data_IF_647179829793
#
_entry.id   IF_647179829793
#
_cell.length_a   1.000
_cell.length_b   1.000
_cell.length_c   1.000
_cell.angle_alpha   90.00
_cell.angle_beta   90.00
_cell.angle_gamma   90.00
#
_symmetry.space_group_name_H-M   'P 1'
#
loop_
_entity.id
_entity.type
_entity.pdbx_description
1 polymer ?
#
# COMPACT_ATOMS: atom_id res chain seq x y z
N UNK A 1 20.33 -5.45 -10.62
CA UNK A 1 20.42 -5.08 -11.26
C UNK A 1 21.23 -5.93 -12.73
N UNK A 2 22.29 -6.21 -12.15
CA UNK A 2 22.88 -7.43 -12.55
C UNK A 2 22.32 -8.69 -13.06
N UNK A 3 21.38 -9.20 -12.25
CA UNK A 3 20.70 -10.36 -12.48
C UNK A 3 18.85 -9.71 -13.28
N UNK A 4 19.32 -10.11 -14.74
CA UNK A 4 17.78 -9.92 -15.78
C UNK A 4 16.47 -10.35 -15.34
N UNK A 5 16.83 -11.83 -14.60
CA UNK A 5 15.56 -12.63 -14.59
C UNK A 5 15.45 -12.25 -13.74
N UNK A 6 15.36 -11.48 -12.44
CA UNK A 6 15.01 -10.57 -11.17
C UNK A 6 14.09 -9.83 -11.81
N UNK A 7 13.84 -9.09 -12.73
CA UNK A 7 13.23 -7.96 -13.63
C UNK A 7 11.70 -8.55 -13.62
N UNK A 8 10.65 -7.77 -13.43
CA UNK A 8 9.50 -7.71 -14.56
C UNK A 8 10.33 -8.11 -16.50
N UNK A 9 9.28 -8.82 -16.85
CA UNK A 9 9.80 -9.78 -18.10
C UNK A 9 8.46 -9.43 -19.25
N UNK A 10 7.34 -8.93 -18.75
CA UNK A 10 6.55 -9.16 -19.63
C UNK A 10 6.31 -9.70 -20.73
N UNK A 11 6.70 -11.44 -20.82
CA UNK A 11 7.10 -12.29 -22.05
C UNK A 11 7.04 -13.65 -20.93
N UNK A 12 7.22 -14.98 -22.00
CA UNK A 12 6.81 -15.83 -21.34
C UNK A 12 7.91 -16.80 -20.92
N UNK A 13 9.15 -15.94 -20.34
CA UNK A 13 10.61 -16.22 -19.57
C UNK A 13 10.01 -16.05 -18.37
N UNK A 14 10.52 -17.05 -17.03
CA UNK A 14 10.15 -17.18 -15.96
C UNK A 14 11.89 -17.28 -14.97
N UNK A 15 12.17 -16.64 -14.03
CA UNK A 15 13.26 -16.41 -13.06
C UNK A 15 12.78 -17.70 -12.51
N UNK A 16 14.26 -18.35 -12.34
CA UNK A 16 13.75 -19.80 -11.24
C UNK A 16 14.78 -19.60 -10.53
N UNK A 17 14.05 -19.62 -8.90
CA UNK A 17 15.31 -19.31 -7.94
C UNK A 17 14.74 -20.64 -6.51
N UNK A 18 15.88 -21.33 -6.02
CA UNK A 18 16.07 -22.19 -5.66
C UNK A 18 16.08 -21.34 -3.62
N UNK A 19 15.35 -22.35 -2.46
CA UNK A 19 15.91 -21.67 -1.35
C UNK A 19 15.23 -23.10 -0.29
N UNK A 20 15.98 -23.06 1.07
CA UNK A 20 16.22 -24.40 1.62
C UNK A 20 15.28 -24.07 2.58
N UNK A 21 13.82 -24.41 2.18
CA UNK A 21 12.72 -24.37 3.45
C UNK A 21 11.74 -22.85 2.65
N UNK A 22 11.13 -22.75 3.47
CA UNK A 22 10.09 -21.60 2.93
C UNK A 22 9.91 -20.35 3.70
N UNK A 23 11.06 -20.15 4.74
CA UNK A 23 11.37 -18.65 5.36
C UNK A 23 12.35 -18.35 4.47
N UNK A 24 13.14 -19.23 3.74
CA UNK A 24 14.15 -18.71 2.92
C UNK A 24 13.37 -18.51 1.71
N UNK A 25 12.52 -18.92 0.94
CA UNK A 25 11.65 -18.61 0.28
C UNK A 25 10.65 -17.27 0.32
N UNK A 26 10.39 -16.97 1.60
CA UNK A 26 10.37 -16.10 2.41
C UNK A 26 10.62 -14.73 1.86
N UNK A 27 12.26 -14.99 2.55
CA UNK A 27 13.38 -13.80 2.52
C UNK A 27 13.22 -13.74 0.89
N UNK A 28 13.80 -14.58 -0.05
CA UNK A 28 13.60 -14.52 -1.11
C UNK A 28 12.28 -12.97 -2.08
N UNK A 29 10.95 -13.30 -1.43
CA UNK A 29 10.31 -13.02 -2.53
C UNK A 29 10.00 -11.85 -1.99
N UNK A 30 10.47 -10.73 -0.60
CA UNK A 30 10.41 -9.75 -0.01
C UNK A 30 11.77 -8.93 -0.93
N UNK A 31 12.47 -9.63 -1.50
CA UNK A 31 13.97 -9.56 -1.85
C UNK A 31 13.39 -8.71 -3.31
N UNK A 32 12.51 -9.67 -4.02
CA UNK A 32 12.53 -9.40 -5.16
C UNK A 32 11.13 -8.33 -5.38
N UNK A 33 10.19 -9.08 -4.39
CA UNK A 33 9.27 -7.61 -3.98
C UNK A 33 9.65 -6.18 -3.66
N UNK A 34 11.23 -5.80 -3.28
CA UNK A 34 11.37 -4.62 -2.43
C UNK A 34 12.34 -4.18 -3.82
N UNK A 35 13.16 -4.94 -5.07
CA UNK A 35 13.81 -4.65 -6.42
C UNK A 35 12.85 -4.28 -7.58
N UNK A 36 11.47 -4.50 -7.03
CA UNK A 36 10.30 -3.74 -8.54
C UNK A 36 8.94 -4.53 -8.39
N UNK A 37 8.45 -5.49 -7.08
CA UNK A 37 7.27 -5.42 -7.13
C UNK A 37 6.09 -5.20 -5.90
N UNK A 38 6.50 -4.08 -4.90
CA UNK A 38 6.15 -2.90 -3.98
C UNK A 38 4.58 -3.34 -4.32
N UNK A 39 3.95 -3.60 -4.10
CA UNK A 39 2.29 -3.44 -3.88
C UNK A 39 1.56 -3.89 -4.56
N UNK A 40 1.86 -4.78 -5.15
CA UNK A 40 1.65 -5.08 -6.08
C UNK A 40 1.24 -6.76 -6.54
N UNK A 41 1.51 -7.38 -6.21
CA UNK A 41 0.82 -9.16 -6.49
C UNK A 41 1.86 -10.11 -6.35
N UNK A 42 1.59 -11.20 -5.55
CA UNK A 42 2.27 -12.16 -5.39
C UNK A 42 1.22 -14.06 -5.22
N UNK A 43 2.07 -14.43 -5.75
CA UNK A 43 1.05 -16.12 -5.78
C UNK A 43 2.09 -17.26 -5.39
N UNK A 44 1.23 -17.83 -4.71
CA UNK A 44 1.63 -18.96 -3.64
C UNK A 44 1.08 -20.29 -4.09
N UNK A 45 1.75 -21.32 -4.19
CA UNK A 45 1.39 -22.90 -4.38
C UNK A 45 1.25 -23.48 -3.19
N UNK A 46 0.86 -23.57 -2.18
CA UNK A 46 1.11 -24.23 -0.90
C UNK A 46 -0.14 -25.28 -0.47
N UNK A 47 0.06 -25.79 0.24
CA UNK A 47 -1.39 -26.66 1.35
C UNK A 47 -1.30 -26.49 2.77
N UNK A 48 -0.04 -25.78 3.61
CA UNK A 48 0.18 -25.38 4.88
C UNK A 48 -0.20 -24.28 5.33
N UNK A 49 -1.68 -23.86 6.00
CA UNK A 49 -2.29 -23.00 6.17
C UNK A 49 -1.04 -21.76 6.81
N UNK A 50 -0.56 -22.39 7.65
CA UNK A 50 0.81 -21.50 8.43
C UNK A 50 1.46 -21.00 7.30
N UNK A 51 2.17 -21.80 6.47
CA UNK A 51 2.77 -21.15 5.36
C UNK A 51 2.43 -19.70 4.68
N UNK A 52 0.75 -20.30 4.15
CA UNK A 52 -0.21 -19.53 3.66
C UNK A 52 -0.33 -18.02 4.45
N UNK A 53 -0.92 -18.34 5.57
CA UNK A 53 -1.00 -17.00 6.34
C UNK A 53 0.62 -15.79 6.81
N UNK A 54 1.13 -17.10 6.59
CA UNK A 54 2.77 -15.94 7.16
C UNK A 54 3.13 -15.84 5.67
N UNK A 55 2.96 -16.19 4.26
CA UNK A 55 2.97 -15.09 3.22
C UNK A 55 1.71 -14.01 3.00
N UNK A 56 0.62 -14.24 3.58
CA UNK A 56 -0.72 -13.11 4.00
C UNK A 56 -0.37 -12.02 4.61
N UNK A 57 0.48 -12.39 5.68
CA UNK A 57 0.60 -10.97 6.73
C UNK A 57 2.09 -10.37 6.58
N UNK A 58 2.81 -10.91 5.95
CA UNK A 58 4.61 -10.53 5.88
C UNK A 58 4.65 -9.53 4.67
N UNK A 59 4.07 -10.00 3.39
CA UNK A 59 4.68 -9.50 2.05
C UNK A 59 3.79 -8.19 1.52
N UNK A 60 4.75 -7.37 1.23
CA UNK A 60 3.95 -6.05 0.80
C UNK A 60 3.68 -5.83 -0.42
N UNK A 61 2.45 -6.65 -0.42
CA UNK A 61 1.92 -6.35 -1.80
C UNK A 61 0.25 -6.52 -1.43
N UNK A 62 -0.75 -5.72 -2.25
CA UNK A 62 -2.47 -5.92 -1.98
C UNK A 62 -3.02 -7.18 -2.79
N UNK A 63 -2.03 -8.10 -3.51
CA UNK A 63 -2.90 -9.11 -3.74
C UNK A 63 -2.09 -10.19 -3.64
N UNK A 64 -2.62 -11.26 -2.92
CA UNK A 64 -1.87 -12.54 -2.56
C UNK A 64 -2.81 -13.86 -2.95
N UNK A 65 -2.69 -14.29 -4.00
CA UNK A 65 -3.58 -14.99 -4.64
C UNK A 65 -2.69 -16.56 -4.17
N UNK A 66 -3.91 -17.48 -3.82
CA UNK A 66 -3.73 -18.86 -3.19
C UNK A 66 -3.99 -20.12 -4.57
N UNK A 67 -3.17 -20.97 -4.88
CA UNK A 67 -3.28 -22.09 -5.30
C UNK A 67 -4.65 -21.41 -6.59
N UNK A 68 -3.68 -20.86 -7.19
CA UNK A 68 -4.28 -20.34 -8.84
C UNK A 68 -4.02 -19.65 -9.48
N UNK A 69 -4.28 -19.25 -10.68
CA UNK A 69 -3.76 -18.76 -12.17
C UNK A 69 -3.32 -17.24 -11.38
N UNK A 70 -1.77 -16.88 -11.38
CA UNK A 70 -1.51 -15.76 -11.15
C UNK A 70 -2.00 -14.48 -11.91
N UNK A 71 -2.55 -14.45 -12.70
CA UNK A 71 -2.49 -13.33 -13.75
C UNK A 71 -4.10 -13.52 -13.47
N UNK A 72 -4.66 -14.89 -14.08
CA UNK A 72 -6.87 -14.36 -13.86
C UNK A 72 -6.94 -13.86 -12.14
N UNK A 73 -6.30 -14.47 -11.47
CA UNK A 73 -7.00 -14.58 -10.14
C UNK A 73 -6.71 -13.25 -9.45
N UNK A 74 -5.15 -12.46 -9.89
CA UNK A 74 -5.01 -11.35 -9.67
C UNK A 74 -6.17 -9.50 -9.75
N UNK A 75 -6.44 -10.40 -11.01
CA UNK A 75 -7.59 -9.48 -12.05
C UNK A 75 -8.64 -9.65 -11.61
N UNK A 76 -9.00 -10.76 -10.55
CA UNK A 76 -10.31 -11.07 -10.45
C UNK A 76 -11.28 -11.82 -11.30
N UNK A 77 -10.52 -13.05 -12.15
CA UNK A 77 -11.60 -13.41 -12.96
C UNK A 77 -12.02 -15.16 -12.37
N UNK A 78 -10.15 -15.33 -11.60
CA UNK A 78 -10.64 -16.78 -11.07
C UNK A 78 -10.88 -16.95 -9.47
N UNK A 79 -10.76 -15.42 -8.75
CA UNK A 79 -10.87 -15.34 -7.54
C UNK A 79 -12.22 -14.46 -7.32
N UNK A 80 -12.22 -14.25 -5.67
CA UNK A 80 -13.28 -12.99 -5.58
C UNK A 80 -12.93 -11.90 -5.16
N UNK A 81 -11.82 -11.24 -5.34
CA UNK A 81 -11.82 -9.99 -5.83
C UNK A 81 -12.02 -9.28 -6.62
N UNK A 82 -12.26 -7.99 -6.50
CA UNK A 82 -12.96 -7.14 -7.51
C UNK A 82 -12.38 -7.16 -8.98
N UNK A 83 -13.18 -7.45 -10.27
CA UNK A 83 -12.77 -7.57 -11.11
C UNK A 83 -11.77 -6.61 -11.65
N UNK A 84 -10.75 -6.16 -12.15
CA UNK A 84 -10.12 -5.12 -12.92
C UNK A 84 -8.80 -5.26 -13.62
N UNK A 85 -8.40 -4.61 -14.68
CA UNK A 85 -7.30 -4.76 -14.87
C UNK A 85 -6.50 -3.24 -14.67
N UNK A 86 -6.76 -2.12 -13.50
CA UNK A 86 -6.30 -1.33 -13.09
C UNK A 86 -6.23 -1.96 -11.44
N UNK A 87 -4.94 -2.36 -11.04
CA UNK A 87 -4.59 -2.66 -9.81
C UNK A 87 -3.62 -1.96 -9.26
N UNK A 88 -4.13 -1.19 -7.97
CA UNK A 88 -3.74 -0.15 -7.09
C UNK A 88 -2.78 -1.03 -6.28
N UNK A 89 -1.51 -0.15 -6.33
CA UNK A 89 -0.25 -0.70 -5.51
C UNK A 89 -0.20 0.09 -4.68
N UNK A 90 -1.02 0.81 -3.71
CA UNK A 90 -0.94 1.21 -2.29
C UNK A 90 -0.06 2.32 -2.31
N UNK A 91 -0.17 2.29 -1.08
CA UNK A 91 0.71 3.24 -0.67
C UNK A 91 2.20 3.21 -0.95
N UNK A 92 2.82 1.78 -0.46
CA UNK A 92 4.11 1.39 -0.85
C UNK A 92 4.52 1.23 -2.08
N UNK A 93 4.01 1.45 -3.40
CA UNK A 93 3.94 1.13 -4.64
C UNK A 93 3.51 2.80 -5.15
N UNK A 94 3.31 3.77 -4.56
CA UNK A 94 3.11 4.93 -4.76
C UNK A 94 1.45 5.46 -5.35
N UNK A 95 0.56 4.67 -5.00
CA UNK A 95 -0.75 4.63 -5.23
C UNK A 95 -1.52 4.53 -3.77
N UNK A 96 -3.13 5.72 -4.07
CA UNK A 96 -3.97 6.08 -3.04
C UNK A 96 -4.38 4.65 -2.37
N UNK A 97 -4.84 3.35 -2.99
CA UNK A 97 -5.28 2.12 -2.96
C UNK A 97 -4.18 0.63 -3.01
N UNK A 98 -4.75 0.44 -2.29
CA UNK A 98 -4.38 -0.88 -2.91
C UNK A 98 -5.44 -2.02 -3.57
N UNK A 99 -6.34 -1.32 -3.80
CA UNK A 99 -7.76 -2.27 -4.25
C UNK A 99 -7.34 -2.11 -5.92
N UNK A 100 -8.43 -3.43 -6.29
CA UNK A 100 -8.53 -3.51 -7.64
C UNK A 100 -9.77 -2.67 -7.97
N UNK A 101 -9.52 -1.33 -8.98
CA UNK A 101 -9.71 -0.41 -9.33
C UNK A 101 -11.41 -0.78 -9.60
N UNK A 102 -12.73 -0.35 -9.23
CA UNK A 102 -13.84 -0.04 -9.71
C UNK A 102 -14.67 0.89 -9.55
N UNK A 103 -16.22 0.70 -10.25
CA UNK A 103 -16.87 1.59 -10.08
C UNK A 103 -17.13 2.93 -8.78
N UNK A 104 -16.63 2.24 -7.74
CA UNK A 104 -16.64 2.92 -6.53
C UNK A 104 -15.45 4.24 -6.35
N UNK A 105 -14.82 3.66 -6.99
CA UNK A 105 -13.87 4.88 -7.39
C UNK A 105 -13.89 5.49 -7.83
N UNK A 106 -15.12 5.70 -8.53
CA UNK A 106 -15.31 6.66 -9.74
C UNK A 106 -16.15 7.72 -9.72
N UNK A 107 -16.65 7.81 -8.75
CA UNK A 107 -17.75 8.92 -7.99
C UNK A 107 -17.96 9.33 -6.22
N UNK A 108 -18.30 10.57 -6.48
CA UNK A 108 -18.28 10.82 -5.06
C UNK A 108 -19.74 10.76 -4.37
N UNK A 109 -19.43 10.44 -3.03
CA UNK A 109 -20.54 10.29 -2.31
C UNK A 109 -20.98 11.55 -1.14
N UNK A 110 -21.89 12.07 -1.30
CA UNK A 110 -22.36 13.26 -1.11
C UNK A 110 -22.72 12.82 0.19
N UNK A 111 -22.70 12.86 1.46
CA UNK A 111 -23.18 13.03 2.73
C UNK A 111 -24.14 14.70 3.28
N UNK A 112 -25.21 14.07 3.84
CA UNK A 112 -26.30 14.91 4.73
C UNK A 112 -26.21 14.47 6.01
N UNK A 113 -25.61 15.02 6.96
CA UNK A 113 -25.58 14.51 8.17
C UNK A 113 -26.22 15.52 9.17
N UNK A 114 -27.39 15.22 10.29
CA UNK A 114 -27.78 16.01 10.69
C UNK A 114 -27.10 15.91 12.22
N UNK A 115 -27.10 17.05 13.29
CA UNK A 115 -26.37 16.78 14.58
C UNK A 115 -27.31 15.74 15.22
N UNK A 116 -26.35 14.78 15.76
CA UNK A 116 -26.71 13.93 16.45
C UNK A 116 -26.06 13.55 17.84
N UNK A 117 -25.28 14.41 18.46
CA UNK A 117 -24.68 15.01 19.68
C UNK A 117 -24.39 16.31 19.99
N UNK A 118 -24.79 16.96 20.72
CA UNK A 118 -24.52 18.37 21.09
C UNK A 118 -23.34 18.64 21.05
N UNK A 119 -22.33 20.05 20.80
CA UNK A 119 -21.00 20.24 20.80
C UNK A 119 -21.01 20.74 22.31
N UNK A 120 -19.63 19.82 22.48
CA UNK A 120 -19.22 20.23 24.25
C UNK A 120 -19.30 21.59 24.46
N UNK A 121 -19.76 22.27 25.87
CA UNK A 121 -19.58 23.69 25.81
C UNK A 121 -18.54 24.49 25.58
N UNK A 122 -17.52 23.80 25.51
CA UNK A 122 -16.29 24.67 25.61
C UNK A 122 -15.93 25.19 23.86
N UNK A 123 -16.82 24.51 22.68
CA UNK A 123 -16.69 24.80 21.55
C UNK A 123 -17.84 25.91 21.17
N UNK A 124 -18.88 26.49 22.04
CA UNK A 124 -19.55 27.25 22.20
C UNK A 124 -19.22 28.97 23.04
N UNK A 125 -18.12 28.23 23.48
CA UNK A 125 -17.17 29.58 23.99
C UNK A 125 -16.80 30.43 23.11
N UNK A 126 -16.69 31.76 23.15
CA UNK A 126 -16.41 32.68 22.24
C UNK A 126 -14.68 32.36 22.93
N UNK A 127 -13.85 32.23 21.83
CA UNK A 127 -12.62 32.48 22.18
C UNK A 127 -11.91 33.80 23.36
N UNK A 128 -11.84 33.76 24.50
CA UNK A 128 -11.57 34.57 25.07
C UNK A 128 -9.93 35.07 24.89
N UNK A 129 -9.10 34.82 24.38
CA UNK A 129 -8.06 35.55 23.32
C UNK A 129 -8.72 36.03 22.11
N UNK A 130 -8.30 37.28 22.22
CA UNK A 130 -8.25 37.96 20.79
C UNK A 130 -7.31 37.06 19.26
N UNK A 131 -8.14 37.17 18.90
CA UNK A 131 -6.85 36.51 17.06
C UNK A 131 -5.81 37.65 17.60
N UNK A 132 -4.71 37.38 18.43
CA UNK A 132 -3.31 38.28 17.77
C UNK A 132 -2.48 38.21 16.58
N UNK A 133 -1.65 39.35 16.65
CA UNK A 133 -1.14 39.03 15.27
C UNK A 133 -0.55 37.46 14.64
N UNK A 134 -1.79 36.73 14.03
CA UNK A 134 -0.90 35.17 13.52
C UNK A 134 0.78 35.54 13.07
N UNK A 135 1.30 35.17 14.55
CA UNK A 135 2.61 35.09 14.08
C UNK A 135 2.48 33.72 13.91
N UNK A 136 2.61 33.22 12.31
CA UNK A 136 2.85 32.29 11.61
C UNK A 136 4.37 31.54 11.73
N UNK A 137 4.62 30.08 12.12
CA UNK A 137 5.81 30.03 12.58
C UNK A 137 6.60 30.37 11.31
N UNK A 138 7.91 31.36 11.99
CA UNK A 138 8.90 31.85 11.32
C UNK A 138 9.14 31.19 9.87
N UNK A 139 8.72 31.36 8.78
CA UNK A 139 9.63 30.94 7.51
C UNK A 139 10.62 30.55 7.60
N UNK A 140 11.43 30.66 7.62
CA UNK A 140 13.03 30.41 7.93
C UNK A 140 13.36 29.34 9.01
N UNK A 141 12.70 29.80 10.37
CA UNK A 141 12.32 28.38 11.07
C UNK A 141 11.50 26.49 10.46
N UNK A 142 10.44 27.23 10.04
CA UNK A 142 9.96 26.14 9.24
C UNK A 142 10.77 25.17 8.35
N UNK A 143 10.99 26.11 7.22
CA UNK A 143 12.23 26.03 6.46
C UNK A 143 13.61 25.12 6.33
N UNK A 144 14.22 25.39 7.95
CA UNK A 144 15.00 24.72 8.20
C UNK A 144 14.69 23.58 8.85
N UNK A 145 13.91 23.40 9.71
CA UNK A 145 12.81 22.38 10.47
C UNK A 145 12.62 21.37 9.26
N UNK A 146 11.68 21.64 8.05
CA UNK A 146 11.19 20.91 6.70
C UNK A 146 13.07 20.40 6.17
N UNK A 147 14.21 21.15 6.11
CA UNK A 147 15.48 20.41 5.60
C UNK A 147 15.87 19.66 6.30
N UNK A 148 15.92 19.81 7.97
CA UNK A 148 16.50 19.02 8.67
C UNK A 148 15.70 17.61 8.59
N UNK A 149 14.37 17.62 8.84
CA UNK A 149 13.43 16.27 8.39
C UNK A 149 13.69 15.46 7.49
N UNK A 150 14.13 16.38 6.35
CA UNK A 150 13.77 15.75 4.73
C UNK A 150 15.52 15.10 4.53
N UNK A 151 16.60 15.39 5.40
CA UNK A 151 17.59 14.94 5.66
C UNK A 151 17.61 13.82 6.07
N UNK A 152 16.58 13.54 7.37
CA UNK A 152 16.92 12.55 8.02
C UNK A 152 16.25 11.52 7.04
N UNK A 153 14.74 11.55 6.65
CA UNK A 153 14.37 10.92 5.99
C UNK A 153 14.88 10.46 4.79
N UNK A 154 16.26 11.10 4.20
CA UNK A 154 16.72 11.07 2.96
C UNK A 154 18.09 10.07 3.18
N UNK A 155 18.22 9.82 4.67
CA UNK A 155 19.73 9.14 4.94
C UNK A 155 18.93 7.46 4.93
#
# INVERSE_FOLDING_TARGET
>A
PEEPLSREKLTTVLGWYEADGWEAGCERCIELIRFGGRGHSLVIHATDEKVIMAFGLEKPVFRIAVNTMATLGAIGLTTKIMPSLTLGSGGIGGAMTGDNITVYHLFNVKRLAFEAVAPPEQALRRGMVPAGPIKGPDPQQVAAVVEAVVKEILK
#
